data_IF_832574132413
#
_entry.id   IF_832574132413
#
_cell.length_a   1.000
_cell.length_b   1.000
_cell.length_c   1.000
_cell.angle_alpha   90.00
_cell.angle_beta   90.00
_cell.angle_gamma   90.00
#
_symmetry.space_group_name_H-M   'P 1'
#
loop_
_entity.id
_entity.type
_entity.pdbx_description
1 polymer ?
#
# COMPACT_ATOMS: atom_id res chain seq x y z
N UNK A 1 -12.45 -13.11 -23.18
CA UNK A 1 -12.20 -13.28 -22.45
C UNK A 1 -11.18 -12.22 -21.48
N UNK A 2 -11.62 -11.60 -20.95
CA UNK A 2 -11.13 -10.09 -20.46
C UNK A 2 -10.29 -10.63 -19.18
N UNK A 3 -8.83 -10.58 -19.47
CA UNK A 3 -7.95 -10.49 -17.90
C UNK A 3 -8.80 -9.27 -17.55
N UNK A 4 -8.68 -8.87 -16.75
CA UNK A 4 -8.71 -7.59 -15.71
C UNK A 4 -7.18 -7.77 -15.33
N UNK A 5 -6.15 -6.95 -15.45
CA UNK A 5 -5.32 -7.02 -14.44
C UNK A 5 -5.57 -5.98 -13.12
N UNK A 6 -4.98 -6.16 -12.29
CA UNK A 6 -4.90 -5.75 -11.26
C UNK A 6 -3.42 -5.36 -10.68
N UNK A 7 -3.78 -3.91 -10.43
CA UNK A 7 -2.52 -3.13 -9.47
C UNK A 7 -3.04 -2.65 -8.21
N UNK A 8 -2.18 -3.39 -7.31
CA UNK A 8 -2.94 -2.93 -5.85
C UNK A 8 -1.29 -2.57 -4.64
N UNK A 9 -1.87 -1.28 -4.42
CA UNK A 9 -0.96 -1.16 -3.30
C UNK A 9 -1.92 -1.42 -1.87
N UNK A 10 -0.45 -1.87 -1.08
CA UNK A 10 -1.12 -2.03 0.23
C UNK A 10 -0.54 -0.83 1.11
N UNK A 11 -0.85 -0.31 2.17
CA UNK A 11 -0.50 0.16 3.07
C UNK A 11 -0.30 -0.07 4.60
N UNK A 12 1.03 -0.35 4.55
CA UNK A 12 1.12 -0.88 5.66
C UNK A 12 1.59 -0.16 7.10
N UNK A 13 0.49 -0.01 8.71
CA UNK A 13 0.25 0.56 9.55
C UNK A 13 1.53 0.34 10.42
N UNK A 14 2.73 1.32 10.31
CA UNK A 14 4.00 1.01 11.33
C UNK A 14 3.87 2.03 12.47
N UNK A 15 2.82 2.30 12.57
CA UNK A 15 2.67 3.74 13.80
C UNK A 15 2.87 2.66 15.26
N UNK A 16 2.67 3.47 16.43
CA UNK A 16 3.16 3.01 17.75
C UNK A 16 2.48 1.99 18.19
N UNK A 17 0.96 2.68 18.14
CA UNK A 17 -0.19 1.77 18.52
C UNK A 17 -0.71 0.40 17.92
N UNK A 18 0.07 0.45 16.69
CA UNK A 18 0.06 -1.36 15.87
C UNK A 18 0.82 -2.25 16.98
N UNK A 19 2.42 -1.25 17.06
CA UNK A 19 3.46 -2.38 17.92
C UNK A 19 3.65 -3.08 16.90
N UNK A 20 4.50 -3.99 17.25
CA UNK A 20 5.66 -4.48 16.68
C UNK A 20 5.17 -6.06 15.84
N UNK A 21 4.23 -6.92 17.07
CA UNK A 21 3.25 -7.47 17.27
C UNK A 21 2.95 -8.02 15.29
N UNK A 22 1.80 -6.76 15.88
CA UNK A 22 0.66 -6.55 14.71
C UNK A 22 1.15 -6.29 13.67
N UNK A 23 2.35 -5.53 13.46
CA UNK A 23 2.96 -5.43 12.45
C UNK A 23 3.68 -5.97 11.26
N UNK A 24 3.98 -7.51 12.14
CA UNK A 24 4.61 -8.33 11.55
C UNK A 24 3.12 -9.38 11.26
N UNK A 25 1.95 -9.16 11.62
CA UNK A 25 0.76 -9.78 11.83
C UNK A 25 0.36 -9.29 9.81
N UNK A 26 0.61 -7.94 9.51
CA UNK A 26 0.37 -6.97 8.64
C UNK A 26 1.48 -7.71 7.71
N UNK A 27 2.67 -7.70 7.81
CA UNK A 27 3.41 -8.40 6.50
C UNK A 27 3.08 -9.93 6.47
N UNK A 28 2.69 -10.74 7.43
CA UNK A 28 1.66 -12.18 6.93
C UNK A 28 1.06 -11.65 5.97
N UNK A 29 0.29 -10.82 6.71
CA UNK A 29 -1.40 -10.86 5.37
C UNK A 29 -0.84 -10.26 3.99
N UNK A 30 0.19 -9.31 3.89
CA UNK A 30 0.48 -9.28 2.69
C UNK A 30 1.24 -10.05 1.87
N UNK A 31 1.94 -11.13 2.45
CA UNK A 31 2.48 -12.09 1.76
C UNK A 31 1.48 -13.19 1.30
N UNK A 32 0.59 -13.09 2.43
CA UNK A 32 -0.23 -14.25 1.62
C UNK A 32 -1.01 -13.82 0.89
N UNK A 33 -1.64 -12.45 0.92
CA UNK A 33 -2.40 -11.47 -0.32
C UNK A 33 -1.68 -11.66 -1.73
N UNK A 34 -0.36 -12.00 -1.70
CA UNK A 34 0.75 -11.75 -2.92
C UNK A 34 0.71 -13.00 -3.76
N UNK A 35 0.76 -13.95 -2.68
CA UNK A 35 0.67 -16.07 -3.18
C UNK A 35 -1.07 -15.92 -3.55
N UNK A 36 -2.27 -15.17 -3.12
CA UNK A 36 -3.61 -15.61 -3.32
C UNK A 36 -3.51 -15.07 -5.06
N UNK A 37 -3.12 -13.49 -5.45
CA UNK A 37 -3.07 -12.80 -6.35
C UNK A 37 -2.53 -13.42 -7.67
N UNK A 38 -1.59 -14.39 -7.49
CA UNK A 38 -0.61 -15.47 -8.12
C UNK A 38 0.56 -14.09 -8.89
N UNK A 39 0.94 -13.49 -8.27
CA UNK A 39 1.49 -11.89 -8.72
C UNK A 39 3.30 -12.36 -9.64
N UNK A 40 3.52 -13.77 -9.55
CA UNK A 40 4.07 -14.53 -10.57
C UNK A 40 3.75 -14.39 -12.12
N UNK A 41 2.26 -14.30 -12.38
CA UNK A 41 1.80 -14.65 -13.57
C UNK A 41 1.29 -13.40 -14.34
N UNK A 42 1.88 -12.13 -13.51
CA UNK A 42 2.01 -10.99 -14.03
C UNK A 42 0.28 -10.34 -14.41
N UNK A 43 -0.51 -11.04 -14.05
CA UNK A 43 -1.68 -10.70 -14.36
C UNK A 43 -2.04 -9.69 -12.80
N UNK A 44 -1.20 -9.80 -11.64
CA UNK A 44 -1.61 -8.99 -10.67
C UNK A 44 -0.43 -8.33 -9.66
N UNK A 45 -0.21 -6.72 -9.72
CA UNK A 45 0.76 -6.47 -9.22
C UNK A 45 0.54 -5.26 -8.01
N UNK A 46 1.66 -5.53 -6.96
CA UNK A 46 1.84 -5.31 -5.67
C UNK A 46 2.64 -4.93 -5.41
N UNK A 47 1.87 -3.08 -4.73
CA UNK A 47 3.11 -2.04 -4.28
C UNK A 47 3.00 -2.33 -2.75
N UNK A 48 4.10 -2.23 -1.79
CA UNK A 48 3.91 -2.12 -0.43
C UNK A 48 4.81 -0.86 -0.29
N UNK A 49 3.69 0.07 1.11
CA UNK A 49 4.41 1.31 1.43
C UNK A 49 3.83 1.16 2.84
N UNK A 50 5.14 1.26 3.56
CA UNK A 50 4.26 1.75 4.78
C UNK A 50 4.55 2.95 5.62
N UNK A 51 3.57 3.12 6.55
CA UNK A 51 3.69 4.86 7.16
C UNK A 51 3.41 4.96 8.54
N UNK A 52 3.59 6.09 8.76
CA UNK A 52 4.04 6.42 10.38
C UNK A 52 3.91 7.62 10.42
N UNK A 53 4.81 8.56 10.92
CA UNK A 53 4.81 10.31 10.90
C UNK A 53 4.87 10.55 9.09
N UNK A 54 5.35 9.48 8.68
CA UNK A 54 6.00 9.94 6.96
C UNK A 54 5.74 8.31 6.40
N UNK A 55 5.85 8.47 4.95
CA UNK A 55 5.15 7.22 4.26
C UNK A 55 6.41 7.00 3.64
N UNK A 56 6.88 5.34 3.00
CA UNK A 56 7.87 5.41 2.21
C UNK A 56 7.28 3.92 1.57
N UNK A 57 7.64 4.13 0.24
CA UNK A 57 7.64 2.93 -0.88
C UNK A 57 8.38 1.89 -1.12
N UNK A 58 8.40 0.44 -0.46
CA UNK A 58 9.44 -0.20 -0.26
C UNK A 58 9.24 -1.05 -1.51
N UNK A 59 8.19 -1.28 -2.27
CA UNK A 59 7.77 -2.28 -2.98
C UNK A 59 7.34 -1.61 -3.91
N UNK A 60 7.60 -1.46 -5.81
CA UNK A 60 6.93 -0.72 -6.42
C UNK A 60 6.37 -1.71 -7.50
N UNK A 61 4.95 -1.32 -8.19
CA UNK A 61 4.65 -2.29 -8.83
C UNK A 61 5.21 -3.11 -9.93
N UNK A 62 5.96 -2.39 -10.11
CA UNK A 62 6.99 -3.57 -11.39
C UNK A 62 8.18 -4.45 -10.97
N UNK A 63 8.31 -4.42 -9.28
CA UNK A 63 9.16 -5.04 -8.75
C UNK A 63 8.29 -6.71 -8.26
N UNK A 64 7.31 -6.89 -7.97
CA UNK A 64 6.44 -7.81 -7.68
C UNK A 64 5.85 -8.56 -8.85
N UNK A 65 7.03 -9.56 -9.60
CA UNK A 65 6.78 -10.60 -10.39
C UNK A 65 7.86 -11.84 -9.92
N UNK A 66 8.24 -11.43 -8.63
CA UNK A 66 8.44 -13.01 -8.06
C UNK A 66 7.98 -13.06 -6.52
N UNK A 67 7.76 -14.13 -6.02
CA UNK A 67 7.12 -14.48 -4.54
C UNK A 67 8.31 -14.71 -3.93
N UNK A 68 9.15 -15.04 -3.86
CA UNK A 68 10.36 -15.29 -2.84
C UNK A 68 10.95 -13.85 -2.56
N UNK A 69 11.83 -13.03 -4.29
CA UNK A 69 12.07 -12.12 -3.95
C UNK A 69 11.18 -10.75 -3.14
N UNK A 70 10.05 -11.23 -3.17
CA UNK A 70 9.07 -10.14 -2.89
C UNK A 70 8.75 -10.43 -1.41
N UNK A 71 8.73 -11.46 -0.71
CA UNK A 71 9.17 -12.06 0.71
C UNK A 71 9.97 -11.73 1.45
N UNK A 72 11.50 -11.91 0.34
CA UNK A 72 12.31 -11.04 1.00
C UNK A 72 12.25 -9.78 1.38
N UNK A 73 12.03 -9.13 0.18
CA UNK A 73 12.17 -7.61 0.76
C UNK A 73 10.47 -6.95 1.72
N UNK A 74 9.37 -7.58 1.50
CA UNK A 74 8.51 -7.29 2.84
C UNK A 74 9.36 -7.94 3.78
N UNK A 75 10.03 -8.86 4.60
CA UNK A 75 10.56 -8.73 5.42
C UNK A 75 11.51 -7.89 6.31
N UNK A 76 12.52 -7.35 4.98
CA UNK A 76 13.20 -6.16 5.66
C UNK A 76 12.35 -4.86 5.47
N UNK A 77 11.13 -4.65 5.48
CA UNK A 77 10.28 -3.18 5.81
C UNK A 77 10.23 -3.24 7.64
N UNK A 78 11.40 -1.92 7.89
CA UNK A 78 11.37 -1.58 9.04
C UNK A 78 9.66 -1.18 10.09
N UNK A 79 9.87 -1.42 11.13
CA UNK A 79 8.77 -1.16 12.12
C UNK A 79 9.35 0.39 12.67
N UNK A 80 8.71 1.63 12.41
CA UNK A 80 8.77 3.16 12.86
C UNK A 80 8.51 3.36 14.03
N UNK A 81 7.12 3.01 14.54
CA UNK A 81 6.50 3.21 15.96
C UNK A 81 6.19 4.64 16.18
N UNK A 82 6.52 5.29 14.92
CA UNK A 82 5.99 6.72 14.86
C UNK A 82 3.84 6.95 15.00
N UNK A 83 3.84 8.75 15.02
CA UNK A 83 2.22 8.70 14.69
C UNK A 83 1.88 8.00 13.74
N UNK A 84 0.21 8.14 13.52
CA UNK A 84 -0.17 7.48 12.80
C UNK A 84 -0.76 8.59 11.35
N UNK A 85 -0.20 8.84 10.14
CA UNK A 85 -0.56 9.82 8.63
C UNK A 85 -0.58 9.13 7.88
N UNK A 86 -2.01 8.77 7.64
CA UNK A 86 -2.70 8.33 6.55
C UNK A 86 -2.79 8.96 5.67
N UNK A 87 -2.99 10.28 5.45
CA UNK A 87 -2.98 11.35 4.22
C UNK A 87 -1.83 11.65 3.61
N UNK A 88 -0.55 11.43 4.22
CA UNK A 88 0.49 11.30 4.06
C UNK A 88 1.03 9.88 3.25
N UNK A 89 0.31 8.76 3.90
CA UNK A 89 0.39 7.71 3.15
C UNK A 89 -0.38 7.71 1.45
N UNK A 90 -1.58 7.87 1.32
CA UNK A 90 -2.64 8.10 0.43
C UNK A 90 -1.76 9.16 -0.99
N UNK A 91 -1.21 10.20 -0.48
CA UNK A 91 -0.54 11.35 -1.21
C UNK A 91 0.72 10.38 -2.06
N UNK A 92 1.46 9.76 -0.97
CA UNK A 92 2.50 8.57 -1.53
C UNK A 92 2.17 8.26 -2.43
N UNK A 93 0.94 7.50 -2.10
CA UNK A 93 0.39 6.62 -3.20
C UNK A 93 -0.28 6.71 -4.57
N UNK A 94 -0.82 7.92 -4.00
CA UNK A 94 -1.46 8.47 -5.47
C UNK A 94 -0.52 8.90 -6.64
N UNK A 95 0.90 9.44 -5.56
CA UNK A 95 2.14 10.71 -6.97
C UNK A 95 3.12 9.32 -6.89
N UNK A 96 3.09 8.48 -6.09
CA UNK A 96 4.52 7.34 -6.43
C UNK A 96 4.24 6.14 -7.00
N UNK A 97 2.66 5.61 -6.26
CA UNK A 97 3.22 4.56 -6.61
C UNK A 97 1.58 3.98 -8.05
N UNK A 98 0.72 5.22 -7.92
CA UNK A 98 -0.47 5.44 -9.42
C UNK A 98 0.12 6.96 -10.36
N UNK A 99 1.30 7.29 -10.03
CA UNK A 99 1.80 8.69 -10.57
C UNK A 99 1.27 8.14 -12.09
N UNK A 100 1.83 9.57 -12.22
CA UNK A 100 1.81 9.20 -14.40
C UNK A 100 3.31 8.23 -14.63
N UNK A 101 2.97 7.41 -15.71
CA UNK A 101 3.84 6.15 -16.01
C UNK A 101 4.37 5.32 -14.89
N UNK A 102 3.91 5.21 -14.00
CA UNK A 102 4.27 4.19 -13.34
C UNK A 102 3.42 2.81 -13.09
N UNK A 103 2.12 2.78 -13.46
CA UNK A 103 1.75 1.86 -14.47
C UNK A 103 1.69 1.89 -15.73
N UNK A 104 1.84 1.12 -16.84
CA UNK A 104 1.94 1.50 -17.73
C UNK A 104 0.67 0.23 -18.78
N UNK A 105 0.02 -0.41 -17.80
CA UNK A 105 -0.87 -1.26 -18.02
C UNK A 105 -2.51 -0.51 -18.51
N UNK A 106 -3.02 -0.82 -19.55
CA UNK A 106 -3.84 -0.38 -20.42
C UNK A 106 -5.16 -0.98 -19.26
N UNK A 107 -6.44 -0.18 -19.22
CA UNK A 107 -7.65 -1.07 -18.45
C UNK A 107 -6.96 -2.08 -17.48
N UNK A 108 -6.22 -1.37 -16.41
CA UNK A 108 -5.56 -1.73 -14.94
C UNK A 108 -6.90 -1.56 -13.76
N UNK A 109 -7.35 -2.64 -13.54
CA UNK A 109 -8.22 -2.08 -11.75
C UNK A 109 -7.39 -1.56 -11.09
N UNK A 110 -7.62 -0.56 -10.14
CA UNK A 110 -6.17 -0.06 -9.37
C UNK A 110 -7.04 -0.19 -7.87
N UNK A 111 -6.29 -0.47 -6.60
CA UNK A 111 -7.04 -1.01 -5.25
C UNK A 111 -6.29 -0.33 -4.23
N UNK A 112 -6.59 0.09 -3.41
CA UNK A 112 -5.66 0.64 -2.44
C UNK A 112 -6.04 -0.11 -1.27
N UNK A 113 -5.25 -0.81 -0.52
CA UNK A 113 -5.63 -1.97 1.11
C UNK A 113 -4.71 -0.46 2.02
N UNK A 114 -5.95 -0.52 2.73
CA UNK A 114 -5.10 0.16 4.16
C UNK A 114 -5.19 -0.45 4.77
N UNK A 115 -3.90 -1.45 5.73
CA UNK A 115 -4.11 -2.11 7.10
C UNK A 115 -3.79 -0.72 8.05
N UNK A 116 -4.60 -1.30 9.32
CA UNK A 116 -4.11 -0.25 10.54
C UNK A 116 -4.74 -0.79 11.65
N UNK A 117 -4.47 -0.71 12.95
CA UNK A 117 -4.94 -0.94 13.99
C UNK A 117 -6.43 -0.01 14.47
N UNK A 118 -6.49 0.94 13.54
CA UNK A 118 -8.26 1.75 13.51
C UNK A 118 -7.83 2.85 14.29
N UNK A 119 -6.38 3.44 14.87
CA UNK A 119 -6.15 4.76 15.46
C UNK A 119 -5.64 5.71 14.45
N UNK A 120 -5.91 7.01 13.96
CA UNK A 120 -5.42 7.70 13.86
C UNK A 120 -4.89 9.20 14.26
N UNK A 121 -3.98 9.66 13.96
CA UNK A 121 -3.19 11.08 15.13
C UNK A 121 -4.02 11.97 13.93
N UNK A 122 -4.42 13.15 15.10
CA UNK A 122 -4.95 14.17 13.69
C UNK A 122 -3.18 15.16 13.79
N UNK A 123 -3.40 15.20 12.37
CA UNK A 123 -2.03 16.05 12.21
C UNK A 123 -2.52 17.45 11.87
N UNK A 124 -2.87 18.78 12.79
CA UNK A 124 -3.26 19.51 12.26
C UNK A 124 -2.50 20.41 10.68
N UNK A 125 -1.43 19.65 10.33
CA UNK A 125 -0.10 20.70 9.54
C UNK A 125 -0.34 19.73 8.09
N UNK A 126 -1.13 18.64 7.55
CA UNK A 126 -1.07 18.01 6.34
C UNK A 126 -1.81 19.23 5.12
N UNK A 127 -0.69 19.77 4.64
CA UNK A 127 -1.31 20.77 3.43
C UNK A 127 -0.65 20.73 2.34
N UNK A 128 -1.95 19.92 1.96
CA UNK A 128 -1.83 19.24 0.70
C UNK A 128 -2.46 20.48 -0.88
N UNK A 129 -1.99 20.63 -1.83
CA UNK A 129 -2.47 21.22 -2.43
C UNK A 129 -3.89 21.04 -3.03
N UNK A 130 -3.99 19.83 -2.64
CA UNK A 130 -5.39 19.04 -3.35
C UNK A 130 -5.27 17.62 -2.31
N UNK A 131 -6.56 17.17 -1.94
CA UNK A 131 -7.14 16.33 -0.99
C UNK A 131 -6.82 15.05 -1.57
N UNK A 132 -5.78 14.24 -1.43
CA UNK A 132 -5.08 12.60 -1.41
C UNK A 132 -6.46 11.88 -1.77
N UNK A 133 -7.28 11.53 -0.74
CA UNK A 133 -8.39 11.03 -0.82
C UNK A 133 -9.28 11.51 -2.54
N UNK A 134 -9.50 12.22 -2.76
CA UNK A 134 -10.18 13.04 -4.46
C UNK A 134 -9.01 12.96 -5.47
N UNK A 135 -7.94 12.76 -5.30
CA UNK A 135 -6.87 12.35 -6.52
C UNK A 135 -7.33 10.70 -6.80
N UNK A 136 -6.91 9.83 -5.60
CA UNK A 136 -7.91 8.76 -6.08
C UNK A 136 -8.63 8.27 -6.25
N UNK A 137 -9.85 9.41 -6.08
CA UNK A 137 -11.23 9.00 -6.39
C UNK A 137 -11.10 9.56 -7.89
N UNK A 138 -10.90 10.49 -8.46
CA UNK A 138 -10.66 10.86 -9.72
C UNK A 138 -9.90 10.05 -10.72
N UNK A 139 -9.12 8.80 -10.12
CA UNK A 139 -8.46 7.95 -11.22
C UNK A 139 -9.42 6.70 -10.71
N UNK A 140 -10.30 6.55 -10.31
CA UNK A 140 -11.31 5.57 -10.19
C UNK A 140 -10.48 4.03 -9.42
N UNK A 141 -9.56 5.15 -8.41
CA UNK A 141 -8.88 3.77 -7.30
C UNK A 141 -9.79 3.40 -6.60
N UNK A 142 -9.83 2.20 -6.64
CA UNK A 142 -10.93 1.57 -5.25
C UNK A 142 -9.96 1.14 -3.77
N UNK A 143 -10.61 1.76 -2.67
CA UNK A 143 -10.17 1.35 -1.35
C UNK A 143 -10.61 0.98 -0.78
N UNK A 144 -9.73 0.05 0.22
CA UNK A 144 -10.16 -1.18 1.05
C UNK A 144 -9.86 -0.80 2.52
N UNK A 145 -10.15 -0.81 3.40
CA UNK A 145 -9.65 -0.71 5.16
C UNK A 145 -9.89 -1.91 5.76
N UNK A 146 -8.46 -2.64 6.43
CA UNK A 146 -9.15 -3.87 6.81
C UNK A 146 -7.91 -3.36 8.11
N UNK A 147 -8.79 -3.70 9.56
CA UNK A 147 -8.54 -3.74 10.55
C UNK A 147 -7.26 -4.93 11.14
N UNK A 148 -6.34 -4.48 11.75
CA UNK A 148 -5.23 -5.55 12.39
C UNK A 148 -5.17 -5.50 13.66
N UNK A 149 -5.51 -7.01 14.40
CA UNK A 149 -5.42 -6.20 16.26
C UNK A 149 -5.33 -7.98 17.00
#
# INVERSE_FOLDING_TARGET
>A
MCSEFIDIAVLMDASGSVGEENFEREKQFVSSLARSLSIEEGDAHLAVVSYSNSAQVHIQLTNSTDQDQFNEELRQIPYTGFTTNIRFALHVVDTQVFGEGRSSRPYVTRIVILLTDGRQTRHPEDVFQTDPVQNLRDKEVKRVAVGVG
#
